data_IF_093826227723
#
_entry.id   IF_093826227723
#
_cell.length_a   1.000
_cell.length_b   1.000
_cell.length_c   1.000
_cell.angle_alpha   90.00
_cell.angle_beta   90.00
_cell.angle_gamma   90.00
#
_symmetry.space_group_name_H-M   'P 1'
#
loop_
_entity.id
_entity.type
_entity.pdbx_description
1 polymer ?
#
# COMPACT_ATOMS: atom_id res chain seq x y z
N UNK A 1 6.34 10.77 -15.07
CA UNK A 1 6.80 9.24 -15.46
C UNK A 1 7.44 8.53 -14.94
N UNK A 2 7.44 7.08 -14.47
CA UNK A 2 8.32 6.06 -13.89
C UNK A 2 9.24 5.73 -15.05
N UNK A 3 10.06 5.78 -14.76
CA UNK A 3 11.54 5.04 -15.97
C UNK A 3 11.09 3.75 -15.99
N UNK A 4 11.17 3.24 -14.62
CA UNK A 4 11.79 1.96 -14.66
C UNK A 4 10.89 1.44 -13.33
N UNK A 5 9.64 1.15 -14.12
CA UNK A 5 8.89 0.35 -12.83
C UNK A 5 9.06 -1.71 -12.49
N UNK A 6 8.98 -1.75 -11.71
CA UNK A 6 9.46 -3.09 -11.31
C UNK A 6 8.29 -3.56 -11.00
N UNK A 7 7.09 -3.00 -10.53
CA UNK A 7 5.79 -3.48 -10.29
C UNK A 7 4.73 -2.90 -11.01
N UNK A 8 3.41 -3.82 -10.38
CA UNK A 8 2.16 -3.36 -10.78
C UNK A 8 1.51 -2.89 -9.08
N UNK A 9 0.94 -1.92 -8.95
CA UNK A 9 -0.04 -1.63 -7.84
C UNK A 9 -1.25 -1.64 -8.27
N UNK A 10 -1.79 -2.65 -7.37
CA UNK A 10 -3.61 -2.45 -7.44
C UNK A 10 -3.80 -2.27 -6.07
N UNK A 11 -5.10 -0.97 -6.68
CA UNK A 11 -5.65 -0.55 -4.99
C UNK A 11 -6.90 -0.91 -4.62
N UNK A 12 -7.28 -1.38 -3.35
CA UNK A 12 -8.28 -1.73 -2.89
C UNK A 12 -8.78 -0.92 -1.83
N UNK A 13 -10.21 -0.60 -1.24
CA UNK A 13 -10.88 0.24 -0.89
C UNK A 13 -11.44 -0.52 0.49
N UNK A 14 -11.20 -0.21 1.55
CA UNK A 14 -11.33 -0.64 2.39
C UNK A 14 -13.24 -0.58 2.64
N UNK A 15 -13.62 -1.95 2.75
CA UNK A 15 -15.17 -1.82 2.28
C UNK A 15 -16.05 -2.80 4.08
N UNK A 16 -16.89 -2.10 4.88
CA UNK A 16 -17.04 -2.56 5.45
C UNK A 16 -18.38 -3.04 5.70
N UNK A 17 -18.90 -4.04 5.94
CA UNK A 17 -20.28 -5.02 5.92
C UNK A 17 -20.60 -4.82 7.47
N UNK A 18 -22.00 -5.24 7.01
CA UNK A 18 -22.37 -6.23 9.13
C UNK A 18 -23.10 -6.94 8.62
N UNK A 19 -23.28 -8.28 9.16
CA UNK A 19 -23.50 -9.33 9.26
C UNK A 19 -24.80 -9.72 10.07
N UNK A 20 -25.87 -10.69 9.71
CA UNK A 20 -26.78 -10.69 10.31
C UNK A 20 -26.83 -10.65 11.49
N UNK A 21 -25.55 -10.84 12.40
CA UNK A 21 -25.56 -10.73 13.72
C UNK A 21 -24.92 -9.42 14.29
N UNK A 22 -24.90 -8.83 13.50
CA UNK A 22 -24.43 -7.12 13.68
C UNK A 22 -22.69 -7.10 13.78
N UNK A 23 -22.18 -8.06 13.48
CA UNK A 23 -20.54 -8.02 13.73
C UNK A 23 -20.34 -7.50 12.04
N UNK A 24 -19.22 -6.62 12.40
CA UNK A 24 -18.39 -5.73 10.93
C UNK A 24 -17.81 -6.66 10.51
N UNK A 25 -18.00 -6.68 9.20
CA UNK A 25 -16.63 -7.03 8.62
C UNK A 25 -15.75 -6.58 7.54
N UNK A 26 -14.76 -6.31 7.53
CA UNK A 26 -13.65 -5.38 7.10
C UNK A 26 -13.53 -6.18 6.04
N UNK A 27 -13.15 -5.81 4.92
CA UNK A 27 -12.73 -6.55 3.68
C UNK A 27 -11.85 -5.82 2.33
N UNK A 28 -11.02 -5.88 1.94
CA UNK A 28 -10.04 -5.40 0.72
C UNK A 28 -10.12 -6.31 -0.41
N UNK A 29 -10.83 -5.82 -1.54
CA UNK A 29 -11.41 -6.55 -2.86
C UNK A 29 -10.26 -6.23 -3.56
N UNK A 30 -9.67 -7.30 -4.02
CA UNK A 30 -8.72 -7.05 -4.68
C UNK A 30 -9.05 -7.80 -5.84
N UNK A 31 -9.71 -8.64 -6.05
CA UNK A 31 -10.83 -8.84 -7.61
C UNK A 31 -11.01 -8.09 -8.49
N UNK A 32 -11.46 -7.03 -7.78
CA UNK A 32 -12.00 -5.67 -8.54
C UNK A 32 -11.06 -4.39 -8.18
N UNK A 33 -10.25 -4.42 -8.24
CA UNK A 33 -9.11 -2.78 -7.82
C UNK A 33 -9.92 -1.95 -8.14
N UNK A 34 -9.80 -0.84 -7.63
CA UNK A 34 -9.92 0.57 -8.20
C UNK A 34 -8.91 1.08 -8.83
N UNK A 35 -8.14 0.94 -8.56
CA UNK A 35 -6.89 1.51 -9.35
C UNK A 35 -5.66 0.32 -9.89
N UNK A 36 -5.26 0.46 -10.80
CA UNK A 36 -4.19 -0.51 -11.26
C UNK A 36 -3.20 0.55 -11.79
N UNK A 37 -1.79 0.45 -11.32
CA UNK A 37 -0.89 1.41 -12.54
C UNK A 37 0.45 -0.04 -11.79
N UNK A 38 1.66 0.71 -12.82
CA UNK A 38 2.83 0.21 -12.98
C UNK A 38 3.81 1.46 -12.10
N UNK A 39 4.98 0.69 -11.30
CA UNK A 39 5.50 1.64 -10.26
C UNK A 39 6.94 1.45 -10.58
N UNK A 40 7.57 2.15 -9.69
CA UNK A 40 9.02 2.04 -9.22
C UNK A 40 8.52 1.73 -7.61
N UNK A 41 9.02 0.25 -7.27
CA UNK A 41 8.95 0.19 -5.57
C UNK A 41 10.29 -0.12 -5.18
N UNK A 42 10.74 0.47 -4.20
CA UNK A 42 12.16 -0.18 -3.28
C UNK A 42 12.22 -0.30 -2.13
N UNK A 43 12.69 -0.55 -1.51
CA UNK A 43 12.89 -0.64 -0.13
C UNK A 43 13.21 0.29 0.48
N UNK A 44 12.23 0.54 1.86
CA UNK A 44 13.01 2.02 2.17
C UNK A 44 12.68 1.28 3.83
N UNK A 45 13.66 1.53 4.48
CA UNK A 45 14.11 0.78 5.91
C UNK A 45 13.83 2.25 6.99
N UNK A 46 12.89 2.46 7.86
CA UNK A 46 12.55 3.34 8.68
C UNK A 46 13.56 3.53 9.76
N UNK A 47 13.95 4.87 9.91
CA UNK A 47 15.06 5.36 11.40
C UNK A 47 13.74 4.61 12.40
N UNK A 48 14.75 4.66 13.75
CA UNK A 48 14.09 4.72 14.87
C UNK A 48 13.09 5.77 15.37
N UNK A 49 13.42 7.27 14.47
CA UNK A 49 12.56 8.10 15.06
C UNK A 49 11.40 8.63 13.93
N UNK A 50 11.57 7.44 12.68
CA UNK A 50 10.40 7.60 12.09
C UNK A 50 9.32 6.53 12.54
N UNK A 51 9.72 5.51 12.86
CA UNK A 51 8.89 4.52 13.99
C UNK A 51 8.23 5.24 14.61
N UNK A 52 8.53 5.84 15.60
CA UNK A 52 7.97 6.58 16.55
C UNK A 52 6.85 7.41 16.14
N UNK A 53 7.46 7.96 14.82
CA UNK A 53 6.89 9.24 14.22
C UNK A 53 5.49 8.67 13.75
N UNK A 54 5.40 7.49 12.92
CA UNK A 54 4.93 6.79 12.22
C UNK A 54 3.56 6.47 13.54
N UNK A 55 3.82 5.38 14.65
CA UNK A 55 3.32 4.95 15.42
C UNK A 55 3.44 3.53 14.79
N UNK A 56 3.95 3.47 14.08
CA UNK A 56 4.47 1.46 13.79
C UNK A 56 5.33 0.61 14.66
N UNK A 57 5.39 -0.54 14.33
CA UNK A 57 5.84 -1.14 15.29
C UNK A 57 7.21 -1.40 14.83
N UNK A 58 8.74 -2.08 15.17
CA UNK A 58 9.61 -2.20 14.85
C UNK A 58 9.70 -3.44 13.26
N UNK A 59 8.30 -4.33 13.33
CA UNK A 59 8.43 -5.91 12.78
C UNK A 59 8.04 -4.96 11.38
N UNK A 60 7.25 -4.14 11.37
CA UNK A 60 6.58 -4.00 10.35
C UNK A 60 7.43 -2.10 9.95
N UNK A 61 8.89 -1.84 10.17
CA UNK A 61 9.86 -0.56 9.57
C UNK A 61 10.16 -1.12 8.72
N UNK A 62 10.33 -2.48 7.94
CA UNK A 62 10.93 -2.67 6.61
C UNK A 62 9.80 -2.23 5.76
N UNK A 63 9.66 -1.15 4.85
CA UNK A 63 9.01 -0.19 3.99
C UNK A 63 9.47 -0.60 2.84
N UNK A 64 7.98 -0.20 1.94
CA UNK A 64 8.66 -0.26 0.57
C UNK A 64 8.36 1.52 0.21
N UNK A 65 9.06 2.08 -0.70
CA UNK A 65 8.31 3.87 -1.25
C UNK A 65 8.01 2.95 -2.97
N UNK A 66 7.06 3.38 -2.91
CA UNK A 66 6.59 3.94 -4.72
C UNK A 66 6.88 5.32 -4.90
N UNK A 67 7.51 4.81 -6.38
CA UNK A 67 6.80 6.44 -7.16
C UNK A 67 6.29 5.45 -8.53
N UNK A 68 5.18 6.76 -8.94
CA UNK A 68 4.02 6.28 -9.59
C UNK A 68 4.21 7.60 -10.02
N UNK A 69 2.94 7.72 -11.22
CA UNK A 69 3.13 9.09 -11.89
C UNK A 69 1.89 9.68 -11.35
N UNK A 70 0.78 8.95 -10.94
CA UNK A 70 -0.62 9.51 -10.52
C UNK A 70 -1.57 9.07 -9.83
N UNK A 71 -2.00 8.86 -8.88
CA UNK A 71 -3.39 7.88 -8.41
C UNK A 71 -4.30 8.61 -7.59
N UNK A 72 -5.57 8.93 -8.00
CA UNK A 72 -5.98 9.61 -6.95
C UNK A 72 -6.89 9.12 -5.87
N UNK A 73 -6.48 7.25 -5.74
CA UNK A 73 -6.83 6.64 -4.64
C UNK A 73 -5.34 6.19 -3.78
N UNK A 74 -4.35 6.57 -4.13
CA UNK A 74 -3.38 6.12 -2.94
C UNK A 74 -3.30 7.22 -2.13
N UNK A 75 -4.31 6.59 -1.49
CA UNK A 75 -5.11 7.00 0.24
C UNK A 75 -4.78 6.43 1.18
N UNK A 76 -4.44 7.14 2.57
CA UNK A 76 -4.47 6.51 3.82
C UNK A 76 -5.92 5.68 4.07
N UNK A 77 -5.69 4.55 4.49
CA UNK A 77 -6.87 3.45 4.59
C UNK A 77 -6.92 2.49 3.33
N UNK A 78 -6.48 2.92 2.37
CA UNK A 78 -6.54 2.12 1.27
C UNK A 78 -5.04 1.41 1.65
N UNK A 79 -5.15 -0.29 0.48
CA UNK A 79 -4.62 -0.93 0.77
C UNK A 79 -3.99 -1.24 -0.18
N UNK A 80 -2.38 -1.50 -0.78
CA UNK A 80 -2.14 -1.69 -1.77
C UNK A 80 -1.61 -3.03 -2.34
N UNK A 81 -1.80 -3.94 -3.19
CA UNK A 81 -1.70 -5.20 -3.69
C UNK A 81 -0.27 -5.10 -4.56
N UNK A 82 0.93 -5.17 -4.42
CA UNK A 82 2.53 -4.55 -5.11
C UNK A 82 2.45 -6.51 -5.73
N UNK A 83 2.52 -6.69 -6.91
CA UNK A 83 3.13 -7.79 -8.06
C UNK A 83 4.10 -7.36 -8.88
N UNK A 84 5.62 -7.91 -8.33
CA UNK A 84 6.69 -7.81 -8.63
C UNK A 84 6.83 -8.32 -10.27
N UNK A 85 7.66 -7.85 -11.28
CA UNK A 85 7.83 -8.17 -12.30
C UNK A 85 8.37 -9.75 -12.26
N UNK A 86 9.12 -10.22 -11.09
CA UNK A 86 9.44 -11.52 -10.64
C UNK A 86 8.23 -12.60 -10.73
N UNK A 87 6.85 -11.96 -10.15
CA UNK A 87 6.20 -12.91 -9.80
C UNK A 87 5.38 -12.86 -8.32
N UNK A 88 6.34 -11.98 -7.52
CA UNK A 88 6.03 -12.20 -5.99
C UNK A 88 4.92 -10.25 -6.24
N UNK A 89 4.09 -11.35 -4.88
CA UNK A 89 3.17 -10.51 -4.52
C UNK A 89 2.85 -9.84 -3.02
N UNK A 90 3.12 -9.31 -2.87
CA UNK A 90 3.01 -8.10 -1.45
C UNK A 90 1.78 -7.64 -1.17
N UNK A 91 1.28 -7.04 0.38
CA UNK A 91 0.58 -6.12 0.57
C UNK A 91 0.83 -4.89 1.49
N UNK A 92 0.36 -4.03 1.64
CA UNK A 92 0.91 -2.65 1.94
C UNK A 92 -0.26 -2.05 2.29
N UNK A 93 -0.69 -1.39 3.55
CA UNK A 93 -1.32 -0.80 3.88
C UNK A 93 -0.45 1.17 3.70
N UNK A 94 -1.56 2.18 2.78
CA UNK A 94 -0.78 3.55 2.20
C UNK A 94 -0.42 4.56 3.32
N UNK A 95 0.69 4.64 2.99
CA UNK A 95 0.85 6.31 3.71
C UNK A 95 1.21 7.11 2.44
N UNK A 96 0.62 8.12 1.61
CA UNK A 96 0.99 9.22 0.93
C UNK A 96 1.94 10.25 1.53
N UNK A 97 2.96 10.41 0.51
CA UNK A 97 3.68 11.57 1.41
C UNK A 97 3.96 12.52 0.63
N UNK A 98 4.24 12.48 -0.86
CA UNK A 98 4.61 13.69 -1.72
C UNK A 98 3.69 13.63 -3.42
N UNK A 99 3.41 14.39 -4.00
CA UNK A 99 2.66 14.57 -5.22
C UNK A 99 3.88 15.87 -5.66
N UNK A 100 4.38 15.47 -6.55
CA UNK A 100 5.18 16.28 -7.93
C UNK A 100 4.37 16.49 -9.13
N UNK A 101 4.62 17.11 -9.80
CA UNK A 101 4.43 17.50 -10.79
C UNK A 101 4.17 16.57 -12.23
N UNK A 102 5.28 15.96 -11.85
CA UNK A 102 5.37 14.30 -13.33
C UNK A 102 5.63 13.06 -12.15
N UNK A 103 5.26 13.08 -10.98
CA UNK A 103 5.57 11.85 -10.31
C UNK A 103 5.11 12.19 -9.02
N UNK A 104 4.33 10.86 -8.05
CA UNK A 104 4.42 10.86 -6.85
C UNK A 104 5.09 9.88 -5.56
N UNK A 105 4.83 9.66 -4.64
CA UNK A 105 5.84 9.22 -3.77
C UNK A 105 4.93 8.92 -2.41
N UNK A 106 4.84 7.09 -2.06
CA UNK A 106 4.12 7.02 -1.26
C UNK A 106 4.89 5.64 -0.46
N UNK A 107 4.44 5.59 1.33
CA UNK A 107 5.30 4.61 1.81
C UNK A 107 4.42 3.79 1.79
N UNK A 108 4.67 2.98 1.71
CA UNK A 108 3.95 1.11 1.92
C UNK A 108 4.07 0.47 3.01
N UNK A 109 3.77 0.34 4.00
CA UNK A 109 3.62 -0.10 5.30
C UNK A 109 3.49 -1.71 5.17
N UNK A 110 4.28 -3.04 5.34
CA UNK A 110 3.53 -3.99 5.44
C UNK A 110 2.56 -4.68 6.04
N UNK A 111 1.38 -5.39 5.73
CA UNK A 111 0.04 -5.48 6.31
C UNK A 111 1.12 -6.70 7.23
N UNK A 112 0.11 -6.79 8.73
CA UNK A 112 0.67 -7.46 9.60
C UNK A 112 -0.05 -8.87 9.12
N UNK A 113 0.36 -10.06 9.50
CA UNK A 113 -0.68 -11.37 9.29
C UNK A 113 -1.30 -11.63 9.14
N UNK A 114 -1.80 -11.36 10.72
CA UNK A 114 -3.26 -11.56 11.31
C UNK A 114 -4.14 -10.44 10.29
N UNK A 115 -3.87 -9.79 9.98
CA UNK A 115 -4.63 -8.69 9.29
C UNK A 115 -5.05 -9.42 7.69
N UNK A 116 -4.23 -10.46 7.20
CA UNK A 116 -4.68 -11.16 5.65
C UNK A 116 -5.76 -12.10 5.91
N UNK A 117 -6.11 -12.67 7.50
CA UNK A 117 -7.15 -13.20 7.12
C UNK A 117 -8.68 -13.04 7.05
#
# INVERSE_FOLDING_TARGET
MVHYPNARIDIAVLSVTTNDEGTKIKEYDFTTPIDSFEADVQPNVLTKEQIDLYGINEKTAHTKKAFYTKSSFMLAGNRARVTYNDGRVEYYNICPQNEWRVHSEALLIPVENEEEE
#
